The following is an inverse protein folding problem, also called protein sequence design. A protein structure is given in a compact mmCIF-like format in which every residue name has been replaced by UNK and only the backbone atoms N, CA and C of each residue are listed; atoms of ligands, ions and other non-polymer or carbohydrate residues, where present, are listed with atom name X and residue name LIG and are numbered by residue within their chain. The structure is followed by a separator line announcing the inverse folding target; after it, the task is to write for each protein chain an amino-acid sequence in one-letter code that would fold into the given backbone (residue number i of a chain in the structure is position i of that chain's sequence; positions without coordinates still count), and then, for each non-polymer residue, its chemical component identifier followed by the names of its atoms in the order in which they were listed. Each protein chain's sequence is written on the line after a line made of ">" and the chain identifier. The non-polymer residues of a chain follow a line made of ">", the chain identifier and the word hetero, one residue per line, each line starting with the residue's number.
data_IF_825060010928
#
_entry.id   IF_825060010928
#
_cell.length_a   1.000
_cell.length_b   1.000
_cell.length_c   1.000
_cell.angle_alpha   90.00
_cell.angle_beta   90.00
_cell.angle_gamma   90.00
#
_symmetry.space_group_name_H-M   'P 1'
#
loop_
_entity.id
_entity.type
_entity.pdbx_description
1 polymer ?
#
# COMPACT_ATOMS: atom_id res chain seq x y z
N UNK A 1 -10.67 20.08 8.76
CA UNK A 1 -10.26 18.84 7.59
C UNK A 1 -8.83 18.75 7.40
N UNK A 2 -8.48 17.72 7.31
CA UNK A 2 -7.29 16.73 7.09
C UNK A 2 -6.49 18.30 5.88
N UNK A 3 -5.21 18.27 5.79
CA UNK A 3 -4.64 19.09 4.91
C UNK A 3 -4.45 18.27 3.61
N UNK A 4 -5.14 18.55 2.38
CA UNK A 4 -4.90 18.36 1.07
C UNK A 4 -3.74 17.52 1.02
N UNK A 5 -2.43 18.06 1.92
CA UNK A 5 -1.47 16.69 1.21
C UNK A 5 -1.07 15.76 2.03
N UNK A 6 -2.05 15.96 3.14
CA UNK A 6 -2.45 14.25 4.16
C UNK A 6 -2.71 13.14 3.44
N UNK A 7 -3.44 13.22 1.85
CA UNK A 7 -4.35 12.64 0.87
C UNK A 7 -2.99 12.12 -0.33
N UNK A 8 -1.79 12.71 -0.41
CA UNK A 8 -1.40 12.51 -0.88
C UNK A 8 -0.08 11.38 -0.81
N UNK A 9 0.81 10.35 -1.51
CA UNK A 9 1.54 9.34 -1.06
C UNK A 9 2.33 9.84 -2.81
N UNK A 10 3.72 9.11 -1.92
CA UNK A 10 4.73 9.33 -3.31
C UNK A 10 4.99 7.87 -3.57
N UNK A 11 5.36 7.56 -4.71
CA UNK A 11 5.72 5.63 -5.21
C UNK A 11 7.39 5.67 -5.26
N UNK A 12 7.92 4.78 -4.67
CA UNK A 12 9.25 4.75 -4.72
C UNK A 12 9.75 3.38 -5.42
N UNK A 13 10.28 3.67 -6.75
CA UNK A 13 10.84 2.00 -7.12
C UNK A 13 12.20 2.04 -6.54
N UNK A 14 12.82 3.10 -6.02
CA UNK A 14 14.68 2.83 -5.83
C UNK A 14 14.47 3.16 -4.38
N UNK A 15 15.69 2.48 -3.24
CA UNK A 15 16.10 3.03 -2.41
C UNK A 15 16.41 5.11 -2.30
N UNK A 16 15.54 5.58 -2.96
CA UNK A 16 16.51 7.05 -3.14
C UNK A 16 15.75 7.99 -1.82
N UNK A 17 17.23 8.15 -0.90
CA UNK A 17 16.39 9.11 0.11
C UNK A 17 16.54 10.33 -0.93
N UNK A 18 17.37 10.98 -1.35
CA UNK A 18 16.55 12.41 -1.66
C UNK A 18 15.63 12.50 -2.34
N UNK A 19 14.84 11.48 -2.95
CA UNK A 19 13.17 11.85 -2.92
C UNK A 19 12.49 12.00 -2.15
N UNK A 20 12.76 11.00 -1.02
CA UNK A 20 11.99 11.45 0.18
C UNK A 20 12.25 12.53 0.69
N UNK A 21 13.39 13.11 0.98
CA UNK A 21 14.06 14.68 1.40
C UNK A 21 13.14 15.82 0.71
N UNK A 22 13.41 15.59 -0.82
CA UNK A 22 12.27 16.62 -1.45
C UNK A 22 10.48 17.02 -1.37
N UNK A 23 10.77 15.14 -1.71
CA UNK A 23 8.72 14.98 -1.60
C UNK A 23 7.96 15.60 0.10
N UNK A 24 9.00 15.13 1.22
CA UNK A 24 8.61 15.83 2.60
C UNK A 24 8.62 17.15 1.81
N UNK A 25 9.50 17.96 1.57
CA UNK A 25 9.68 19.28 1.66
C UNK A 25 8.46 20.17 0.40
N UNK A 26 8.06 19.28 -0.19
CA UNK A 26 7.19 19.23 -1.12
C UNK A 26 5.64 18.92 -0.20
N UNK A 27 5.36 18.71 0.58
CA UNK A 27 4.67 18.32 1.71
C UNK A 27 3.93 16.91 1.57
N UNK A 28 4.79 15.66 1.00
CA UNK A 28 4.46 14.37 1.03
C UNK A 28 4.28 13.60 2.28
N UNK A 29 3.19 13.18 2.77
CA UNK A 29 3.78 12.71 4.31
C UNK A 29 3.33 10.85 4.34
N UNK A 30 3.24 10.34 2.91
CA UNK A 30 3.07 8.99 2.96
C UNK A 30 4.22 8.76 1.56
N UNK A 31 4.52 7.66 1.50
CA UNK A 31 5.70 6.77 0.80
C UNK A 31 4.79 5.37 0.46
N UNK A 32 5.02 5.10 -0.25
CA UNK A 32 4.96 3.60 -0.77
C UNK A 32 6.11 3.10 -1.22
N UNK A 33 6.74 2.22 -0.96
CA UNK A 33 7.76 0.93 -1.83
C UNK A 33 7.48 -0.08 -2.28
N UNK A 34 7.63 0.30 -3.73
CA UNK A 34 7.34 -0.52 -4.69
C UNK A 34 8.53 -2.37 -4.03
N UNK A 35 8.85 -2.76 -3.24
CA UNK A 35 9.50 -3.88 -3.42
C UNK A 35 9.00 -5.61 -4.26
N UNK A 36 8.27 -4.97 -4.94
CA UNK A 36 8.04 -6.40 -5.81
C UNK A 36 8.71 -6.22 -7.27
N UNK A 37 8.12 -4.80 -7.82
CA UNK A 37 8.85 -4.26 -9.50
C UNK A 37 9.87 -3.34 -9.43
N UNK A 38 10.29 -2.93 -8.02
CA UNK A 38 11.42 -1.99 -7.58
C UNK A 38 12.64 -2.60 -7.76
N UNK A 39 13.96 -1.66 -7.37
CA UNK A 39 15.28 -2.27 -7.03
C UNK A 39 15.60 -2.18 -5.83
N UNK A 40 14.94 -2.91 -4.85
CA UNK A 40 14.86 -2.83 -3.71
C UNK A 40 15.87 -4.08 -2.82
N UNK A 41 16.77 -3.88 -2.55
CA UNK A 41 17.53 -4.77 -1.66
C UNK A 41 17.85 -4.99 -0.30
N UNK A 42 18.04 -5.55 0.40
CA UNK A 42 17.12 -5.74 2.13
C UNK A 42 17.80 -4.82 3.00
N UNK A 43 18.88 -4.38 2.96
CA UNK A 43 19.99 -3.47 3.90
C UNK A 43 19.45 -2.04 3.38
N UNK A 44 19.62 -1.85 1.87
CA UNK A 44 18.87 -0.32 2.03
C UNK A 44 17.96 -0.15 1.61
N UNK A 45 16.77 -1.06 1.95
CA UNK A 45 15.07 -0.96 2.22
C UNK A 45 15.39 -0.34 3.70
N UNK A 46 15.75 -1.47 4.57
CA UNK A 46 16.09 -1.10 5.93
C UNK A 46 16.04 0.37 6.69
N UNK A 47 17.31 0.73 5.74
CA UNK A 47 17.67 1.98 5.98
C UNK A 47 16.88 2.93 5.75
N UNK A 48 16.21 2.92 4.73
CA UNK A 48 15.25 3.78 4.26
C UNK A 48 13.93 4.04 4.65
N UNK A 49 13.57 3.04 5.26
CA UNK A 49 12.24 2.51 5.98
C UNK A 49 12.76 4.00 7.18
N UNK A 50 14.01 3.27 7.97
CA UNK A 50 14.54 3.67 9.51
C UNK A 50 14.42 5.38 8.87
N UNK A 51 14.99 5.76 7.78
CA UNK A 51 15.05 7.25 7.62
C UNK A 51 13.23 7.81 7.43
N UNK A 52 13.16 7.56 6.89
CA UNK A 52 10.76 7.94 6.52
C UNK A 52 10.35 7.67 7.98
N UNK A 53 10.72 7.08 9.15
CA UNK A 53 9.97 6.99 10.15
C UNK A 53 11.13 8.14 11.11
N UNK A 54 11.99 8.54 10.80
CA UNK A 54 12.96 9.37 11.51
C UNK A 54 12.03 10.28 11.51
N UNK A 55 11.94 11.01 10.19
CA UNK A 55 11.44 12.34 9.51
C UNK A 55 9.54 12.64 9.86
N UNK A 56 9.59 11.10 10.91
CA UNK A 56 7.72 11.34 11.26
C UNK A 56 7.05 10.96 10.02
N UNK A 57 7.25 10.57 8.98
CA UNK A 57 6.30 10.34 7.59
C UNK A 57 5.67 8.95 7.99
N UNK A 58 4.84 8.66 7.24
CA UNK A 58 4.36 7.10 7.08
C UNK A 58 4.99 6.37 6.04
N UNK A 59 4.85 4.76 5.73
CA UNK A 59 6.12 4.03 5.01
C UNK A 59 5.10 2.59 4.81
N UNK A 60 4.48 2.60 3.50
CA UNK A 60 3.66 1.32 3.14
C UNK A 60 4.59 0.84 2.47
N UNK A 61 4.84 -0.83 2.46
CA UNK A 61 5.44 -1.48 1.60
C UNK A 61 4.54 -2.25 0.80
N UNK A 62 4.57 -2.11 -0.89
CA UNK A 62 3.76 -3.22 -1.56
C UNK A 62 5.08 -4.31 -1.62
N UNK A 63 4.60 -5.48 -0.67
CA UNK A 63 5.73 -6.64 -0.57
C UNK A 63 5.94 -8.04 -2.00
N UNK A 64 6.91 -8.05 -1.78
CA UNK A 64 7.48 -9.26 -2.96
C UNK A 64 6.60 -9.79 -3.33
N UNK A 65 5.61 -10.58 -2.47
CA UNK A 65 4.48 -11.14 -2.88
C UNK A 65 3.29 -11.77 -2.11
N UNK A 66 2.86 -12.69 -1.86
CA UNK A 66 1.72 -12.51 -1.00
C UNK A 66 2.40 -14.39 0.02
N UNK A 67 3.63 -13.55 0.37
CA UNK A 67 4.06 -15.16 1.46
C UNK A 67 4.19 -14.08 2.71
N UNK A 68 4.41 -14.84 3.55
CA UNK A 68 4.54 -14.55 5.21
C UNK A 68 5.93 -13.96 5.42
N UNK A 69 7.43 -14.05 4.85
CA UNK A 69 8.57 -13.96 5.04
C UNK A 69 8.73 -12.72 4.23
N UNK A 70 8.39 -11.99 3.20
CA UNK A 70 8.15 -10.53 3.24
C UNK A 70 7.02 -9.57 3.47
N UNK A 71 5.88 -10.12 4.06
CA UNK A 71 4.71 -9.35 4.24
C UNK A 71 5.11 -9.16 6.30
N UNK A 72 6.03 -9.85 6.73
CA UNK A 72 6.63 -10.22 8.31
C UNK A 72 8.12 -9.31 8.24
N UNK A 73 8.56 -9.38 7.21
CA UNK A 73 9.45 -8.37 7.12
C UNK A 73 9.67 -6.79 6.37
N UNK A 74 8.67 -6.65 6.01
CA UNK A 74 8.38 -5.22 5.90
C UNK A 74 7.46 -4.85 7.20
N UNK A 75 7.39 -5.34 7.72
CA UNK A 75 6.77 -4.72 9.44
C UNK A 75 7.83 -4.45 10.15
N UNK A 76 8.12 -5.63 10.59
CA UNK A 76 9.85 -5.85 11.27
C UNK A 76 10.61 -4.72 10.96
N UNK A 77 10.80 -4.40 9.54
CA UNK A 77 11.15 -3.14 9.25
C UNK A 77 10.67 -1.72 10.50
N UNK A 78 9.63 -1.79 10.17
CA UNK A 78 9.18 -0.85 10.64
C UNK A 78 7.94 0.17 9.86
N UNK A 79 7.41 -0.29 8.62
CA UNK A 79 6.68 0.05 7.98
C UNK A 79 5.15 0.12 8.68
N UNK A 80 4.60 1.39 8.92
CA UNK A 80 3.10 1.64 9.16
C UNK A 80 2.20 0.97 8.22
N UNK A 81 2.44 0.00 7.12
CA UNK A 81 1.09 -1.14 6.36
C UNK A 81 2.49 -2.04 5.34
N UNK A 82 1.38 -2.93 4.53
CA UNK A 82 1.87 -3.64 3.26
C UNK A 82 0.78 -3.80 2.57
N UNK A 83 1.22 -3.63 1.69
CA UNK A 83 0.40 -3.77 0.27
C UNK A 83 1.22 -5.22 -0.17
N UNK A 84 -0.14 -6.27 0.00
CA UNK A 84 -0.74 -7.26 -0.57
C UNK A 84 -0.86 -7.77 -1.87
N UNK A 85 0.30 -7.67 -2.72
CA UNK A 85 -0.11 -8.13 -4.71
C UNK A 85 -0.55 -9.29 -4.32
N UNK A 86 -1.13 -9.30 -5.63
CA UNK A 86 -1.17 -11.66 -6.37
C UNK A 86 -2.42 -11.85 -5.37
N UNK A 87 -2.91 -11.27 -4.70
CA UNK A 87 -4.62 -11.57 -4.17
C UNK A 87 -5.28 -12.91 -5.14
N UNK A 88 -5.81 -13.79 -5.12
CA UNK A 88 -6.45 -14.45 -5.93
C UNK A 88 -7.82 -14.76 -5.89
N UNK A 89 -8.67 -14.98 -4.35
CA UNK A 89 -9.58 -15.13 -4.28
C UNK A 89 -9.77 -14.64 -2.51
N UNK A 90 -10.72 -14.73 -2.11
CA UNK A 90 -11.51 -15.13 -0.44
C UNK A 90 -10.37 -16.35 0.58
N UNK A 91 -10.21 -17.03 -0.24
CA UNK A 91 -9.33 -17.98 0.53
C UNK A 91 -7.88 -18.07 0.54
N UNK A 92 -7.61 -17.49 -0.56
CA UNK A 92 -5.95 -16.60 -0.80
C UNK A 92 -5.69 -15.81 0.78
N UNK A 93 -6.78 -14.72 0.38
CA UNK A 93 -6.68 -13.34 0.92
C UNK A 93 -6.69 -13.83 2.71
N UNK A 94 -7.23 -14.65 2.96
CA UNK A 94 -7.58 -14.82 4.63
C UNK A 94 -6.26 -15.22 5.20
N UNK A 95 -5.63 -17.18 3.93
CA UNK A 95 -4.51 -17.12 4.05
C UNK A 95 -3.43 -16.17 4.62
N UNK A 96 -2.95 -15.26 3.57
CA UNK A 96 -2.15 -14.55 3.40
C UNK A 96 -2.36 -12.88 4.44
N UNK A 97 -3.46 -12.97 4.25
CA UNK A 97 -3.75 -11.39 5.61
C UNK A 97 -3.40 -11.55 7.01
N UNK A 98 -3.38 -12.89 7.62
CA UNK A 98 -3.18 -13.65 8.62
C UNK A 98 -2.09 -13.18 8.66
N UNK A 99 -0.94 -13.19 8.15
CA UNK A 99 0.57 -13.18 8.11
C UNK A 99 1.00 -12.34 8.56
N UNK A 100 0.08 -11.09 8.28
CA UNK A 100 0.33 -9.61 9.31
C UNK A 100 0.03 -9.36 10.43
N UNK A 101 -0.95 -10.10 11.03
CA UNK A 101 -1.60 -9.94 12.40
C UNK A 101 -0.81 -10.81 13.48
N UNK A 102 -0.49 -10.37 14.57
CA UNK A 102 -0.13 -11.18 15.49
C UNK A 102 -1.82 -12.12 16.38
N UNK A 103 -1.33 -13.53 16.87
CA UNK A 103 -2.84 -13.87 17.76
C UNK A 103 -2.85 -12.97 18.93
N UNK A 104 -4.58 -13.40 18.87
CA UNK A 104 -5.14 -14.33 18.38
C UNK A 104 -5.66 -14.16 16.40
N UNK A 105 -5.53 -12.66 16.30
CA UNK A 105 -6.41 -11.93 15.37
C UNK A 105 -5.84 -12.81 13.73
N UNK A 106 -4.25 -13.17 13.85
CA UNK A 106 -3.60 -13.72 12.53
C UNK A 106 -2.40 -14.74 13.56
N UNK A 107 -1.34 -14.75 12.62
CA UNK A 107 -0.39 -15.72 12.89
C UNK A 107 1.05 -15.43 12.54
N UNK A 108 1.16 -14.15 12.46
CA UNK A 108 2.68 -13.07 12.37
C UNK A 108 3.78 -13.78 13.36
N UNK A 109 4.21 -14.35 13.43
CA UNK A 109 5.67 -14.26 14.18
C UNK A 109 6.35 -13.31 15.10
N UNK A 110 6.64 -13.23 16.30
CA UNK A 110 7.11 -12.39 16.94
C UNK A 110 8.89 -11.66 16.29
N UNK A 111 9.40 -10.76 16.53
CA UNK A 111 10.46 -10.76 16.11
C UNK A 111 11.28 -9.37 17.27
N UNK A 112 11.87 -9.85 18.15
CA UNK A 112 12.38 -8.38 18.83
C UNK A 112 13.14 -7.75 17.79
N UNK A 113 12.49 -6.35 17.26
CA UNK A 113 13.29 -5.95 15.96
C UNK A 113 12.69 -4.07 16.68
N UNK A 114 12.87 -3.73 15.43
CA UNK A 114 12.92 -2.06 15.43
C UNK A 114 11.50 -1.74 16.08
N UNK A 115 10.40 -2.09 15.96
CA UNK A 115 9.17 -2.21 16.14
C UNK A 115 8.67 -2.71 17.66
N UNK A 116 9.31 -3.27 18.67
CA UNK A 116 9.61 -3.35 19.67
C UNK A 116 10.66 -2.85 20.40
N UNK A 117 11.27 -1.69 20.24
CA UNK A 117 12.32 -0.97 20.70
C UNK A 117 13.80 -2.20 20.66
N UNK A 118 14.15 -3.32 20.06
CA UNK A 118 14.73 -4.50 20.43
C UNK A 118 14.71 -5.15 21.49
N UNK A 119 13.77 -5.24 21.85
CA UNK A 119 13.07 -6.07 23.19
C UNK A 119 11.95 -6.74 23.38
N UNK A 120 11.65 -7.38 24.33
CA UNK A 120 10.50 -8.22 24.21
C UNK A 120 9.49 -7.73 24.13
N UNK A 121 8.42 -7.76 24.38
CA UNK A 121 6.67 -7.69 24.03
C UNK A 121 5.88 -8.45 25.18
N UNK A 122 4.68 -7.36 25.90
CA UNK A 122 3.94 -7.74 26.22
C UNK A 122 2.28 -7.87 25.50
N UNK A 123 1.71 -8.68 26.01
CA UNK A 123 0.33 -9.11 25.47
C UNK A 123 -0.47 -7.41 25.12
N UNK A 124 -0.25 -6.64 25.77
CA UNK A 124 -1.11 -5.33 24.98
C UNK A 124 0.10 -4.68 24.29
N UNK A 125 1.26 -5.01 23.71
CA UNK A 125 1.96 -4.50 22.81
C UNK A 125 1.38 -5.23 21.57
N UNK A 126 1.35 -6.83 21.29
CA UNK A 126 0.93 -6.94 20.73
C UNK A 126 -0.34 -7.06 20.38
N UNK A 127 -1.50 -6.65 21.18
CA UNK A 127 -2.71 -5.86 20.62
C UNK A 127 -2.73 -4.32 20.09
N UNK A 128 -1.74 -3.91 20.65
CA UNK A 128 -0.94 -2.25 19.88
C UNK A 128 -0.69 -2.21 18.25
N UNK A 129 -0.04 -3.09 18.43
CA UNK A 129 0.83 -3.51 16.42
C UNK A 129 -0.01 -4.20 15.74
N UNK A 130 -1.18 -5.10 16.24
CA UNK A 130 -2.00 -5.57 15.52
C UNK A 130 -2.87 -4.21 15.11
N UNK A 131 -3.25 -3.49 15.72
CA UNK A 131 -3.89 -2.10 15.11
C UNK A 131 -3.51 -1.20 14.64
N UNK A 132 -2.00 -1.21 14.95
CA UNK A 132 -0.62 -0.21 14.45
C UNK A 132 -0.40 -0.29 12.45
N UNK A 133 -0.25 -1.53 12.80
CA UNK A 133 0.47 -2.03 11.66
C UNK A 133 -0.95 -2.34 10.72
N UNK A 134 -0.93 -2.34 9.27
CA UNK A 134 -1.94 -1.83 8.38
C UNK A 134 -1.76 -2.47 7.36
N UNK A 135 -2.65 -3.70 6.72
CA UNK A 135 -2.93 -4.72 6.10
C UNK A 135 -3.48 -4.23 4.84
N UNK A 136 -3.18 -4.24 3.58
CA UNK A 136 -3.88 -3.66 2.62
C UNK A 136 -3.97 -4.64 1.39
N UNK A 137 -4.74 -5.94 1.06
CA UNK A 137 -4.56 -6.68 -0.35
C UNK A 137 -5.09 -6.00 -1.16
N UNK A 138 -4.42 -6.43 -2.16
CA UNK A 138 -4.27 -5.67 -3.87
C UNK A 138 -5.74 -6.31 -3.82
N UNK A 139 -6.25 -5.36 -4.95
CA UNK A 139 -7.62 -6.27 -5.40
C UNK A 139 -7.25 -5.32 -7.23
N UNK A 140 -6.58 -6.33 -7.93
CA UNK A 140 -5.85 -6.03 -9.03
C UNK A 140 -6.45 -7.73 -9.84
N UNK A 141 -7.26 -8.41 -9.73
CA UNK A 141 -7.62 -9.38 -10.42
C UNK A 141 -9.02 -9.48 -10.58
N UNK A 142 -9.27 -10.38 -11.49
CA UNK A 142 -11.09 -10.52 -11.68
C UNK A 142 -11.18 -11.69 -10.62
N UNK A 143 -11.13 -12.74 -10.04
CA UNK A 143 -11.19 -13.39 -8.81
C UNK A 143 -11.04 -12.81 -7.60
N UNK A 144 -10.22 -11.87 -7.41
CA UNK A 144 -10.07 -11.01 -5.94
C UNK A 144 -11.63 -9.71 -6.08
N UNK A 145 -11.37 -9.32 -7.65
CA UNK A 145 -12.54 -8.18 -7.07
C UNK A 145 -14.00 -9.10 -7.32
N UNK A 146 -14.34 -10.22 -8.00
CA UNK A 146 -15.54 -11.03 -7.63
C UNK A 146 -16.51 -11.33 -6.05
N UNK A 147 -14.64 -11.30 -5.38
CA UNK A 147 -14.58 -11.54 -3.70
C UNK A 147 -14.40 -10.14 -2.96
N UNK A 148 -14.64 -9.00 -3.72
CA UNK A 148 -14.30 -7.84 -3.08
C UNK A 148 -14.83 -7.53 -1.14
N UNK A 149 -15.88 -7.96 -1.19
CA UNK A 149 -16.74 -7.37 -0.33
C UNK A 149 -16.68 -8.56 1.05
N UNK A 150 -16.33 -9.86 0.69
CA UNK A 150 -15.78 -11.24 1.69
C UNK A 150 -14.37 -10.88 1.86
N UNK A 151 -13.41 -10.24 1.12
CA UNK A 151 -12.49 -10.33 1.29
C UNK A 151 -12.27 -8.46 2.33
N UNK A 152 -12.53 -7.83 1.89
CA UNK A 152 -12.38 -6.79 2.73
C UNK A 152 -13.23 -6.81 4.07
N UNK A 153 -14.26 -7.54 4.66
CA UNK A 153 -14.51 -8.02 5.83
C UNK A 153 -14.02 -8.59 6.75
N UNK A 154 -12.54 -9.29 6.21
CA UNK A 154 -11.64 -9.68 7.13
C UNK A 154 -11.70 -9.24 8.44
N UNK A 155 -11.27 -9.84 9.28
CA UNK A 155 -10.62 -9.02 10.28
C UNK A 155 -9.19 -8.49 10.38
N UNK A 156 -8.55 -9.32 9.51
CA UNK A 156 -6.95 -9.46 9.23
C UNK A 156 -6.69 -8.06 7.89
N UNK A 157 -7.59 -7.62 7.61
CA UNK A 157 -7.69 -6.34 6.34
C UNK A 157 -8.34 -5.65 7.04
N UNK A 158 -7.04 -4.20 6.68
CA UNK A 158 -7.21 -3.33 7.30
C UNK A 158 -7.84 -1.90 6.50
N UNK A 159 -7.99 -2.80 5.40
CA UNK A 159 -8.27 -1.48 3.97
C UNK A 159 -8.00 -2.49 2.63
N UNK A 160 -8.11 -1.77 1.56
CA UNK A 160 -8.29 -1.93 0.49
C UNK A 160 -7.04 -1.31 -0.05
N UNK A 161 -5.91 -1.66 -1.21
CA UNK A 161 -5.22 -1.31 -2.64
C UNK A 161 -5.88 -1.72 -3.82
N UNK A 162 -6.41 -0.82 -4.66
CA UNK A 162 -6.82 -0.75 -6.15
C UNK A 162 -5.78 -1.06 -7.03
N UNK A 163 -5.40 -2.15 -7.68
CA UNK A 163 -4.35 -1.77 -8.80
C UNK A 163 -5.13 -1.45 -10.27
N UNK A 164 -5.30 -0.54 -10.77
CA UNK A 164 -6.09 -0.37 -12.18
C UNK A 164 -5.27 -1.22 -13.68
N UNK A 165 -4.16 -1.11 -13.49
CA UNK A 165 -3.37 -1.95 -14.79
C UNK A 165 -3.58 -3.33 -14.90
N UNK A 166 -3.32 -3.96 -13.37
CA UNK A 166 -3.38 -5.49 -13.25
C UNK A 166 -4.87 -6.10 -13.34
N UNK A 167 -5.54 -5.25 -12.72
CA UNK A 167 -7.17 -5.43 -12.79
C UNK A 167 -7.15 -5.45 -14.35
N UNK A 168 -7.32 -4.30 -15.34
CA UNK A 168 -7.49 -4.36 -16.42
C UNK A 168 -7.30 -5.67 -17.29
N UNK A 169 -5.74 -5.81 -17.13
CA UNK A 169 -5.20 -7.23 -17.92
C UNK A 169 -5.80 -8.13 -17.21
N UNK A 170 -5.70 -8.45 -15.92
CA UNK A 170 -6.95 -9.63 -15.82
C UNK A 170 -8.58 -9.74 -16.47
N UNK A 171 -8.84 -8.82 -16.50
CA UNK A 171 -10.08 -8.57 -16.95
C UNK A 171 -10.06 -9.07 -18.59
N UNK A 172 -9.47 -8.90 -19.23
CA UNK A 172 -9.01 -9.13 -20.72
C UNK A 172 -8.85 -8.31 -21.14
N UNK A 173 -9.33 -6.47 -20.66
CA UNK A 173 -9.11 -5.52 -21.71
C UNK A 173 -7.99 -4.80 -21.99
N UNK A 174 -6.71 -5.71 -21.45
CA UNK A 174 -5.56 -4.92 -22.47
C UNK A 174 -4.80 -4.00 -21.03
N UNK A 175 -4.14 -3.12 -21.66
CA UNK A 175 -3.62 -1.50 -21.22
C UNK A 175 -4.85 -0.72 -19.81
N UNK A 176 -4.61 -0.69 -18.72
CA UNK A 176 -6.05 0.12 -18.25
C UNK A 176 -5.77 1.45 -19.06
N UNK A 177 -7.19 1.79 -19.28
CA UNK A 177 -7.09 3.47 -20.16
C UNK A 177 -8.28 4.38 -18.91
N UNK A 178 -8.83 3.89 -18.54
CA UNK A 178 -9.71 4.85 -17.64
C UNK A 178 -11.20 4.73 -18.13
N UNK A 179 -11.21 3.43 -19.11
CA UNK A 179 -12.60 3.59 -19.52
C UNK A 179 -13.85 3.22 -18.89
N UNK A 180 -15.04 3.11 -19.31
CA UNK A 180 -16.12 3.39 -18.21
C UNK A 180 -15.98 1.95 -17.50
N UNK A 181 -15.93 0.57 -18.46
CA UNK A 181 -15.45 -0.34 -17.61
C UNK A 181 -14.46 -0.77 -16.40
N UNK A 182 -13.66 0.34 -16.46
CA UNK A 182 -12.05 0.08 -15.79
C UNK A 182 -12.52 0.99 -14.54
N UNK A 183 -13.07 2.05 -15.10
CA UNK A 183 -13.85 3.18 -13.41
C UNK A 183 -14.71 2.24 -12.89
N UNK A 184 -15.75 1.49 -13.36
CA UNK A 184 -16.70 0.67 -12.46
C UNK A 184 -16.45 -0.43 -11.49
N UNK A 185 -15.23 -1.36 -12.05
CA UNK A 185 -14.53 -2.35 -11.47
C UNK A 185 -13.68 -1.29 -10.42
N UNK A 186 -13.22 -0.17 -10.56
CA UNK A 186 -12.44 0.57 -9.08
C UNK A 186 -13.75 1.07 -8.39
N UNK A 187 -14.87 1.54 -9.13
CA UNK A 187 -15.95 2.08 -8.09
C UNK A 187 -16.48 0.80 -7.02
N UNK A 188 -16.89 -0.08 -8.19
CA UNK A 188 -16.79 -1.43 -7.24
C UNK A 188 -16.62 -1.62 -5.95
N UNK A 189 -14.82 -1.91 -6.11
CA UNK A 189 -13.82 -1.71 -4.78
C UNK A 189 -14.02 -1.13 -3.91
N UNK A 190 -13.69 0.35 -4.35
CA UNK A 190 -14.03 1.18 -3.15
C UNK A 190 -15.62 1.73 -2.73
N UNK A 191 -17.08 1.51 -3.17
CA UNK A 191 -18.13 0.66 -2.56
C UNK A 191 -18.04 -0.21 -1.38
N UNK A 192 -17.65 -1.43 -1.83
CA UNK A 192 -16.81 -2.07 -1.10
C UNK A 192 -16.36 -2.30 0.59
N UNK A 193 -15.13 -1.39 0.26
CA UNK A 193 -14.25 -0.90 1.58
C UNK A 193 -14.90 0.21 1.95
N UNK A 194 -15.66 1.36 1.62
CA UNK A 194 -16.44 2.58 2.03
C UNK A 194 -17.89 1.64 3.10
N UNK A 195 -18.81 0.53 2.58
CA UNK A 195 -19.71 -0.19 3.16
C UNK A 195 -19.32 -0.74 4.08
N UNK A 196 -18.00 -1.22 4.10
CA UNK A 196 -17.17 -1.96 5.87
C UNK A 196 -16.61 -1.04 6.47
N UNK A 197 -16.74 0.01 6.45
CA UNK A 197 -16.05 1.27 7.13
C UNK A 197 -14.38 1.80 6.67
N UNK A 198 -14.36 0.70 6.21
CA UNK A 198 -12.41 0.22 5.73
C UNK A 198 -12.14 1.28 4.67
N UNK A 199 -10.80 2.12 5.01
CA UNK A 199 -10.08 3.33 3.86
C UNK A 199 -9.31 2.12 2.79
N UNK A 200 -9.63 2.77 1.43
CA UNK A 200 -9.22 2.13 0.40
C UNK A 200 -7.95 3.28 -0.12
N UNK A 201 -7.27 2.69 -0.68
CA UNK A 201 -5.87 3.54 -1.55
C UNK A 201 -6.34 2.87 -2.98
N UNK A 202 -5.51 3.78 -3.71
CA UNK A 202 -5.15 3.80 -5.02
C UNK A 202 -3.80 4.74 -5.58
N UNK A 203 -3.05 3.93 -6.96
CA UNK A 203 -2.51 5.13 -7.57
C UNK A 203 -3.02 6.27 -8.33
N UNK A 204 -3.09 7.31 -8.58
CA UNK A 204 -3.55 8.28 -9.43
C UNK A 204 -3.07 9.10 -10.06
N UNK A 205 -2.54 8.69 -11.09
CA UNK A 205 -1.40 9.26 -11.64
C UNK A 205 -2.09 10.80 -12.96
N UNK A 206 -3.29 11.10 -13.17
CA UNK A 206 -4.19 11.57 -14.02
C UNK A 206 -4.70 12.66 -13.19
N UNK A 207 -5.48 13.69 -13.56
CA UNK A 207 -6.88 14.19 -12.73
C UNK A 207 -7.22 13.59 -12.42
N UNK A 208 -7.79 13.31 -13.53
CA UNK A 208 -9.28 12.23 -13.43
C UNK A 208 -9.34 10.95 -12.68
N UNK A 209 -8.10 10.34 -12.38
CA UNK A 209 -8.47 9.71 -11.41
C UNK A 209 -8.00 10.07 -10.02
N UNK A 210 -7.85 11.41 -10.22
CA UNK A 210 -6.98 12.09 -8.57
C UNK A 210 -9.05 12.30 -8.30
N UNK A 211 -9.31 13.19 -9.36
CA UNK A 211 -10.78 13.46 -9.30
C UNK A 211 -12.06 12.24 -8.79
N UNK A 212 -11.92 11.30 -9.48
CA UNK A 212 -12.43 10.33 -9.25
C UNK A 212 -12.46 9.26 -7.98
N UNK A 213 -10.82 9.44 -7.41
CA UNK A 213 -10.66 8.71 -6.12
C UNK A 213 -11.03 9.73 -4.55
N UNK A 214 -11.08 10.84 -4.94
CA UNK A 214 -11.21 12.29 -4.35
C UNK A 214 -13.29 12.05 -4.27
N UNK A 215 -13.79 11.79 -5.01
CA UNK A 215 -15.12 12.15 -4.93
C UNK A 215 -15.53 10.48 -4.41
N UNK A 216 -15.06 9.53 -4.82
CA UNK A 216 -15.23 8.42 -3.67
C UNK A 216 -15.02 7.57 -2.52
N UNK A 217 -13.93 9.11 -1.76
CA UNK A 217 -13.55 8.93 -0.77
C UNK A 217 -12.00 8.01 -0.29
N UNK A 218 -11.42 8.00 -1.33
CA UNK A 218 -9.73 7.22 -0.97
C UNK A 218 -9.34 7.98 0.50
N UNK A 219 -8.84 7.03 1.59
CA UNK A 219 -8.00 7.58 2.40
C UNK A 219 -6.50 8.40 2.02
N UNK A 220 -6.03 8.25 0.82
CA UNK A 220 -5.09 7.97 -0.05
C UNK A 220 -4.49 8.06 -1.20
N UNK A 221 -3.98 9.03 -2.07
CA UNK A 221 -3.79 8.83 -3.48
C UNK A 221 -2.17 8.70 -3.68
N UNK A 222 -1.79 7.84 -4.19
CA UNK A 222 -0.32 7.36 -4.47
C UNK A 222 -0.44 8.81 -6.16
N UNK A 223 0.22 9.82 -6.45
CA UNK A 223 0.01 10.96 -7.19
C UNK A 223 1.51 11.06 -7.73
N UNK A 224 2.23 10.34 -7.42
CA UNK A 224 4.06 11.06 -7.83
C UNK A 224 4.71 9.79 -7.79
N UNK A 225 5.13 8.95 -8.76
CA UNK A 225 6.51 7.96 -9.11
C UNK A 225 7.22 8.91 -9.42
N UNK A 226 8.58 7.85 -8.92
CA UNK A 226 10.40 8.17 -8.65
C UNK A 226 10.40 8.19 -10.27
N UNK A 227 9.98 7.34 -11.40
CA UNK A 227 10.40 7.08 -12.69
C UNK A 227 9.85 7.91 -13.20
N UNK A 228 8.56 8.12 -13.15
CA UNK A 228 8.05 9.61 -14.30
C UNK A 228 8.16 11.09 -13.64
N UNK A 229 8.61 10.89 -12.30
CA UNK A 229 9.16 12.13 -11.79
C UNK A 229 10.60 12.51 -12.24
N UNK A 230 11.03 12.06 -12.95
CA UNK A 230 12.80 11.95 -13.34
C UNK A 230 12.76 12.05 -14.69
N UNK A 231 11.86 11.59 -15.24
CA UNK A 231 11.68 11.28 -16.77
C UNK A 231 11.40 12.89 -17.00
N UNK A 232 9.51 13.57 -16.52
CA UNK A 232 9.07 14.42 -16.75
C UNK A 232 9.96 15.55 -16.53
N UNK A 233 10.79 15.64 -15.26
CA UNK A 233 11.61 16.71 -15.02
C UNK A 233 12.99 16.85 -16.11
N UNK A 234 13.60 15.42 -16.36
CA UNK A 234 14.58 15.44 -17.90
C UNK A 234 13.70 16.36 -18.74
N UNK A 235 12.57 15.54 -19.32
CA UNK A 235 11.77 16.00 -20.56
C UNK A 235 11.56 17.30 -20.84
N UNK A 236 11.22 18.27 -19.65
CA UNK A 236 10.66 19.32 -19.45
C UNK A 236 11.78 20.22 -19.62
N UNK A 237 13.68 19.97 -18.79
CA UNK A 237 14.64 20.33 -19.46
C UNK A 237 15.38 20.34 -20.33
N UNK A 238 15.04 19.78 -21.65
CA UNK A 238 15.55 19.23 -22.54
C UNK A 238 14.70 20.69 -23.52
N UNK A 239 13.96 21.77 -23.15
CA UNK A 239 13.30 22.38 -23.66
C UNK A 239 13.84 23.89 -22.99
#
# INVERSE_FOLDING_TARGET
>A
MPDPMDTRAAWLSTPNHAMVEMARDLGYGKFVLDIEHGLFDFDPTDKLIALIKAMGLEVYAKVLGPTAVPIQQALDMGCDGVIIPHIGNLAHARKVTATAKYPPLGVRSFAGSRTSGYGGADDQWYADENTRSKCFPMIESAAALADVEAIVALDTVDGLFLGPSDLSLSRGRGAYRESDADMADLERAAEAANAAGKPWIMPAWTENERQAASALGAAFMVVADEYGSIFNGLFQARH
#
